data_IF_267468928381
#
_entry.id   IF_267468928381
#
_cell.length_a   1.000
_cell.length_b   1.000
_cell.length_c   1.000
_cell.angle_alpha   90.00
_cell.angle_beta   90.00
_cell.angle_gamma   90.00
#
_symmetry.space_group_name_H-M   'P 1'
#
loop_
_entity.id
_entity.type
_entity.pdbx_description
1 polymer ?
#
# COMPACT_ATOMS: atom_id res chain seq x y z
N UNK A 1 42.18 -35.31 49.98
CA UNK A 1 43.15 -34.80 48.82
C UNK A 1 42.34 -34.75 47.58
N UNK A 2 43.04 -33.46 46.91
CA UNK A 2 42.81 -32.87 45.52
C UNK A 2 41.61 -31.53 45.94
N UNK A 3 42.30 -30.42 45.91
CA UNK A 3 42.15 -29.16 45.62
C UNK A 3 41.88 -29.14 44.64
N UNK A 4 40.61 -28.07 44.07
CA UNK A 4 40.39 -27.43 42.66
C UNK A 4 39.41 -26.25 43.19
N UNK A 5 40.11 -25.15 43.18
CA UNK A 5 39.75 -23.79 43.39
C UNK A 5 38.99 -24.01 41.88
N UNK A 6 38.12 -22.55 41.84
CA UNK A 6 38.03 -21.54 41.19
C UNK A 6 36.28 -22.31 39.86
N UNK A 7 35.78 -20.89 40.32
CA UNK A 7 34.50 -21.29 39.35
C UNK A 7 32.87 -21.36 39.77
N UNK A 8 32.67 -20.72 41.59
CA UNK A 8 30.96 -20.53 41.64
C UNK A 8 30.88 -19.10 41.92
N UNK A 9 31.30 -17.83 40.89
CA UNK A 9 30.42 -16.75 41.29
C UNK A 9 28.72 -17.26 40.77
N UNK A 10 27.48 -16.94 41.14
CA UNK A 10 26.46 -17.41 40.88
C UNK A 10 26.48 -15.68 40.15
N UNK A 11 26.17 -15.43 38.76
CA UNK A 11 25.50 -14.22 38.12
C UNK A 11 24.27 -14.32 38.18
N UNK A 12 23.78 -13.91 39.46
CA UNK A 12 21.91 -13.85 39.28
C UNK A 12 21.96 -12.66 38.71
N UNK A 13 21.31 -12.59 37.77
CA UNK A 13 20.93 -11.39 37.20
C UNK A 13 18.81 -11.33 37.98
N UNK A 14 18.67 -10.03 38.08
CA UNK A 14 17.18 -9.23 38.42
C UNK A 14 16.53 -9.73 36.65
N UNK A 15 15.47 -10.28 37.49
CA UNK A 15 14.14 -10.46 35.82
C UNK A 15 13.24 -9.69 36.52
N UNK A 16 13.12 -8.85 35.58
CA UNK A 16 11.83 -8.21 35.64
C UNK A 16 10.83 -9.14 34.54
N UNK A 17 9.89 -9.62 34.53
CA UNK A 17 9.02 -10.17 33.66
C UNK A 17 7.91 -10.87 34.02
N UNK A 18 6.84 -10.66 33.81
CA UNK A 18 5.17 -10.71 33.93
C UNK A 18 3.90 -10.48 32.59
N UNK A 19 3.05 -10.28 32.91
CA UNK A 19 1.95 -9.43 31.97
C UNK A 19 1.71 -8.34 32.87
N UNK A 20 2.16 -6.94 31.85
CA UNK A 20 1.64 -5.80 32.43
C UNK A 20 -0.56 -6.02 33.05
N UNK A 21 -0.43 -5.93 34.02
CA UNK A 21 -2.09 -6.21 33.96
C UNK A 21 -2.90 -4.85 34.35
N UNK A 22 -2.63 -3.74 34.68
CA UNK A 22 -2.99 -2.31 35.13
C UNK A 22 -2.95 -1.40 34.31
N UNK A 23 -4.41 -1.56 33.89
CA UNK A 23 -4.89 -1.09 32.48
C UNK A 23 -3.92 0.51 32.20
N UNK A 24 -4.20 1.51 33.07
CA UNK A 24 -3.35 2.25 33.54
C UNK A 24 -2.10 2.40 32.73
N UNK A 25 -1.34 1.53 32.68
CA UNK A 25 -0.02 1.11 31.88
C UNK A 25 -0.20 1.06 30.79
N UNK A 26 -1.21 0.75 30.18
CA UNK A 26 -1.72 -0.16 28.68
C UNK A 26 -2.52 0.85 27.71
N UNK A 27 -1.70 0.97 26.72
CA UNK A 27 -1.21 0.11 25.78
C UNK A 27 0.26 0.42 25.91
N UNK A 28 1.40 -0.31 26.36
CA UNK A 28 2.36 -0.21 26.04
C UNK A 28 3.23 0.57 24.44
N UNK A 29 3.10 2.22 24.91
CA UNK A 29 3.28 2.72 23.64
C UNK A 29 4.74 2.39 23.29
N UNK A 30 5.74 2.85 24.28
CA UNK A 30 7.12 3.13 23.94
C UNK A 30 8.02 2.19 25.50
N UNK A 31 8.93 1.76 25.22
CA UNK A 31 9.57 1.59 26.04
C UNK A 31 11.16 1.83 26.18
N UNK A 32 11.32 2.75 27.66
CA UNK A 32 12.31 3.33 27.85
C UNK A 32 13.58 2.61 28.66
N UNK A 33 14.75 2.26 27.91
CA UNK A 33 16.13 1.88 28.58
C UNK A 33 16.52 2.87 29.10
N UNK A 34 16.87 2.98 30.65
CA UNK A 34 18.33 3.81 31.12
C UNK A 34 18.71 3.37 32.36
N UNK A 35 20.53 3.52 32.46
CA UNK A 35 20.95 3.10 33.52
C UNK A 35 21.03 4.10 34.54
N UNK A 36 20.19 3.68 35.65
CA UNK A 36 19.94 4.48 36.96
C UNK A 36 21.24 3.83 37.94
N UNK A 37 22.62 3.80 37.33
CA UNK A 37 23.72 3.26 37.95
C UNK A 37 24.19 4.71 38.32
N UNK A 38 25.42 4.48 39.22
CA UNK A 38 26.67 5.61 39.20
C UNK A 38 27.67 4.95 38.14
N UNK A 39 28.27 6.50 37.89
CA UNK A 39 29.68 6.36 36.52
C UNK A 39 31.31 5.42 37.26
N UNK A 40 30.64 4.40 38.48
CA UNK A 40 31.73 3.69 39.27
C UNK A 40 31.36 2.45 39.40
N UNK A 41 29.78 1.97 38.87
CA UNK A 41 29.38 0.88 38.97
C UNK A 41 29.18 -0.21 37.87
N UNK A 42 29.37 -1.40 37.80
CA UNK A 42 29.66 -2.18 36.50
C UNK A 42 28.78 -2.91 36.60
N UNK A 43 27.25 -2.25 36.65
CA UNK A 43 26.24 -2.95 36.69
C UNK A 43 25.62 -3.65 35.13
N UNK A 44 25.86 -4.86 35.09
CA UNK A 44 25.43 -5.08 33.00
C UNK A 44 23.75 -5.00 33.05
N UNK A 45 23.03 -4.78 32.33
CA UNK A 45 21.34 -5.18 32.09
C UNK A 45 21.18 -5.71 30.66
N UNK A 46 20.43 -6.67 30.59
CA UNK A 46 20.40 -7.33 29.25
C UNK A 46 18.43 -7.42 28.68
N UNK A 47 17.86 -7.08 28.06
CA UNK A 47 16.72 -6.89 27.98
C UNK A 47 16.87 -7.35 26.65
N UNK A 48 15.34 -8.19 26.71
CA UNK A 48 14.72 -9.32 25.64
C UNK A 48 13.22 -9.10 25.49
N UNK A 49 13.09 -8.59 24.07
CA UNK A 49 11.47 -8.59 23.98
C UNK A 49 10.62 -9.68 23.16
N UNK A 50 9.85 -10.50 23.74
CA UNK A 50 9.17 -11.41 22.81
C UNK A 50 8.10 -10.55 22.52
N UNK A 51 7.13 -11.48 21.55
CA UNK A 51 6.34 -11.38 20.77
C UNK A 51 5.17 -10.63 21.70
N UNK A 52 4.72 -8.76 21.92
CA UNK A 52 3.50 -8.76 22.70
C UNK A 52 2.06 -8.96 22.13
N UNK A 53 1.36 -9.88 23.37
CA UNK A 53 0.40 -10.30 22.60
C UNK A 53 -0.80 -9.17 23.68
N UNK A 54 -1.66 -8.78 23.01
CA UNK A 54 -2.75 -8.17 23.90
C UNK A 54 -3.96 -8.85 23.82
N UNK A 55 -4.74 -9.00 24.53
CA UNK A 55 -6.25 -9.47 24.78
C UNK A 55 -7.19 -8.61 25.06
N UNK A 56 -8.30 -8.05 24.41
CA UNK A 56 -8.73 -7.06 24.78
C UNK A 56 -8.87 -5.90 24.88
N UNK A 57 -8.34 -5.60 23.37
CA UNK A 57 -7.86 -4.74 22.57
C UNK A 57 -9.25 -3.63 22.15
N UNK A 58 -10.01 -3.19 23.15
CA UNK A 58 -11.20 -2.31 22.98
C UNK A 58 -9.99 -0.66 21.93
N UNK A 59 -9.04 -0.66 21.96
CA UNK A 59 -8.06 0.52 21.36
C UNK A 59 -8.27 0.16 19.60
N UNK A 60 -7.34 -1.21 19.26
CA UNK A 60 -7.44 -1.43 17.85
C UNK A 60 -8.36 -2.45 17.41
N UNK A 61 -9.41 -2.86 18.34
CA UNK A 61 -10.46 -3.69 17.97
C UNK A 61 -11.51 -2.66 17.70
N UNK A 62 -11.28 -1.07 17.99
CA UNK A 62 -12.45 -0.42 17.55
C UNK A 62 -12.25 0.22 16.62
N UNK A 63 -12.48 -0.78 15.63
CA UNK A 63 -12.35 -0.36 13.81
C UNK A 63 -13.11 -0.16 13.01
N UNK A 64 -13.43 0.63 12.12
CA UNK A 64 -14.81 0.91 11.28
C UNK A 64 -13.62 0.95 10.15
N UNK A 65 -14.06 0.67 9.13
CA UNK A 65 -14.47 0.91 7.06
C UNK A 65 -15.87 2.32 6.90
N UNK A 66 -15.10 2.99 6.11
CA UNK A 66 -15.75 4.12 5.57
C UNK A 66 -15.67 3.49 4.33
N UNK A 67 -16.73 3.21 3.49
CA UNK A 67 -17.79 2.40 2.17
C UNK A 67 -17.88 3.25 1.03
N UNK A 68 -18.09 4.11 1.39
CA UNK A 68 -18.66 5.93 0.34
C UNK A 68 -18.10 6.83 0.96
N UNK A 69 -17.84 7.75 -0.15
CA UNK A 69 -17.47 9.28 0.20
C UNK A 69 -17.80 9.93 0.77
N UNK A 70 -19.21 9.57 1.45
CA UNK A 70 -20.50 10.93 1.67
C UNK A 70 -20.73 10.18 2.98
N UNK A 71 -20.13 8.90 3.23
CA UNK A 71 -20.25 8.41 4.81
C UNK A 71 -19.75 9.11 5.78
N UNK A 72 -20.52 9.41 7.08
CA UNK A 72 -19.42 10.01 8.28
C UNK A 72 -20.14 9.27 9.39
N UNK A 73 -19.51 9.65 10.47
CA UNK A 73 -19.54 9.60 12.05
C UNK A 73 -19.89 11.35 12.33
N UNK A 74 -20.77 11.40 12.64
CA UNK A 74 -21.24 12.52 13.32
C UNK A 74 -21.32 12.71 14.97
N UNK A 75 -19.73 13.13 15.74
CA UNK A 75 -19.79 13.09 17.05
C UNK A 75 -20.57 14.59 17.90
N UNK A 76 -20.77 14.06 18.84
CA UNK A 76 -20.92 15.67 19.40
C UNK A 76 -20.05 16.86 19.66
N UNK A 77 -20.55 17.72 19.42
CA UNK A 77 -19.81 19.16 19.17
C UNK A 77 -18.75 19.18 20.17
N UNK A 78 -17.45 19.03 19.61
CA UNK A 78 -16.18 19.32 20.35
C UNK A 78 -15.83 20.69 20.15
N UNK A 79 -15.64 21.56 21.33
CA UNK A 79 -15.31 22.59 21.42
C UNK A 79 -14.08 22.79 21.55
N UNK A 80 -12.72 22.84 20.76
CA UNK A 80 -11.27 22.71 21.30
C UNK A 80 -10.87 24.08 22.30
N UNK A 81 -11.74 24.91 21.58
CA UNK A 81 -11.45 26.24 22.74
C UNK A 81 -10.02 26.54 22.85
N UNK A 82 -9.45 26.95 23.83
CA UNK A 82 -7.86 26.93 24.01
C UNK A 82 -6.93 25.96 23.76
N UNK A 83 -7.27 24.78 24.17
CA UNK A 83 -6.13 23.60 23.78
C UNK A 83 -7.31 22.24 23.86
N UNK A 84 -6.46 21.33 22.47
CA UNK A 84 -7.38 19.98 22.18
C UNK A 84 -6.35 19.25 21.51
N UNK A 85 -6.74 18.00 21.47
CA UNK A 85 -5.89 16.67 20.75
C UNK A 85 -6.89 16.16 20.32
N UNK A 86 -6.05 15.57 19.61
CA UNK A 86 -7.08 13.81 18.63
C UNK A 86 -6.40 13.45 17.91
N UNK A 87 -6.22 12.06 18.17
CA UNK A 87 -5.73 11.19 18.08
C UNK A 87 -5.79 10.16 16.95
N UNK A 88 -5.94 9.38 16.19
CA UNK A 88 -6.52 8.20 15.39
C UNK A 88 -5.36 7.48 14.45
N UNK A 89 -5.94 6.41 14.00
CA UNK A 89 -5.33 5.79 13.19
C UNK A 89 -6.13 5.41 12.43
N UNK A 90 -5.56 5.60 10.20
CA UNK A 90 -6.17 5.43 9.68
C UNK A 90 -5.26 4.37 8.62
N UNK A 91 -5.97 3.93 7.46
CA UNK A 91 -5.70 3.26 6.58
C UNK A 91 -6.92 3.16 4.65
N UNK A 92 -5.96 3.70 3.97
CA UNK A 92 -6.86 4.05 2.74
C UNK A 92 -5.97 4.19 1.36
N UNK A 93 -6.47 4.09 0.44
CA UNK A 93 -6.08 4.00 -0.64
C UNK A 93 -6.10 5.31 -1.30
N UNK A 94 -6.82 6.04 -0.98
CA UNK A 94 -7.50 7.44 -1.44
C UNK A 94 -6.41 8.58 -1.08
N UNK A 95 -5.92 9.37 -2.39
CA UNK A 95 -5.05 10.34 -2.33
C UNK A 95 -5.57 11.77 -1.51
N UNK A 96 -6.87 12.19 -1.83
CA UNK A 96 -7.29 13.17 -1.55
C UNK A 96 -8.42 13.55 -0.77
N UNK A 97 -8.90 13.52 0.55
CA UNK A 97 -9.81 13.40 1.00
C UNK A 97 -10.45 14.21 2.41
N UNK A 98 -11.23 14.40 3.37
CA UNK A 98 -11.24 15.14 4.63
C UNK A 98 -11.45 13.87 5.20
N UNK A 99 -10.40 13.70 6.43
CA UNK A 99 -10.43 12.95 7.68
C UNK A 99 -11.55 13.64 8.77
N UNK A 100 -11.66 14.86 9.44
CA UNK A 100 -12.69 15.37 10.12
C UNK A 100 -13.05 16.60 9.85
N UNK A 101 -13.84 17.51 10.30
CA UNK A 101 -14.06 18.49 9.54
C UNK A 101 -15.36 18.96 11.18
N UNK A 102 -14.88 20.34 11.37
CA UNK A 102 -16.42 21.00 12.59
C UNK A 102 -16.12 22.61 12.36
N UNK A 103 -17.20 23.13 12.73
CA UNK A 103 -17.33 24.41 11.97
C UNK A 103 -18.14 25.36 13.32
N UNK A 104 -17.62 26.75 13.28
CA UNK A 104 -18.95 27.56 14.20
C UNK A 104 -19.24 28.64 13.27
N UNK A 105 -19.74 30.22 13.99
CA UNK A 105 -20.03 30.83 13.17
C UNK A 105 -18.99 31.66 11.88
N UNK A 106 -17.89 31.03 12.50
CA UNK A 106 -16.42 32.04 11.58
C UNK A 106 -15.66 31.23 12.53
N UNK A 107 -15.71 30.24 12.37
CA UNK A 107 -14.59 29.23 12.93
C UNK A 107 -14.47 27.96 12.86
N UNK A 108 -13.83 27.18 12.29
CA UNK A 108 -13.74 25.74 11.49
C UNK A 108 -11.96 25.14 12.61
N UNK A 109 -12.48 23.76 12.49
CA UNK A 109 -11.16 23.14 12.54
C UNK A 109 -11.34 21.92 11.05
N UNK A 110 -10.26 21.87 10.50
CA UNK A 110 -10.36 20.75 9.12
C UNK A 110 -9.04 20.05 8.98
N UNK A 111 -9.46 18.49 9.19
CA UNK A 111 -8.01 17.44 8.45
C UNK A 111 -8.08 16.89 7.06
N UNK A 112 -7.55 17.60 6.48
CA UNK A 112 -7.24 16.30 5.04
C UNK A 112 -5.98 15.82 4.58
N UNK A 113 -6.06 14.79 3.99
CA UNK A 113 -4.71 14.22 3.34
C UNK A 113 -5.13 14.80 1.56
N UNK A 114 -3.82 15.05 1.00
CA UNK A 114 -3.77 15.93 -0.38
C UNK A 114 -2.52 15.38 -0.80
N UNK A 115 -2.91 14.95 -1.97
CA UNK A 115 -1.63 14.08 -2.93
C UNK A 115 -1.14 13.00 -2.49
N UNK A 116 -2.26 12.13 -1.14
CA UNK A 116 -1.21 10.71 -1.27
C UNK A 116 -0.30 10.73 -0.04
N UNK A 117 0.37 11.95 0.20
CA UNK A 117 1.93 12.21 0.96
C UNK A 117 1.82 13.32 1.93
N UNK A 118 0.68 13.89 2.07
CA UNK A 118 0.50 14.95 2.67
C UNK A 118 -0.61 15.01 3.86
N UNK A 119 -0.73 15.58 5.02
CA UNK A 119 -1.48 15.94 5.67
C UNK A 119 -1.63 17.46 5.69
N UNK A 120 -2.81 17.63 6.35
CA UNK A 120 -3.15 19.17 6.26
C UNK A 120 -3.93 19.41 7.30
N UNK A 121 -4.00 20.03 8.54
CA UNK A 121 -4.53 20.28 9.09
C UNK A 121 -4.71 21.81 9.45
N UNK A 122 -6.03 22.55 9.33
CA UNK A 122 -6.77 23.74 9.28
C UNK A 122 -7.54 23.84 10.14
N UNK A 123 -7.45 25.37 10.51
CA UNK A 123 -8.38 25.91 11.59
C UNK A 123 -8.16 27.59 11.27
N UNK A 124 -9.02 27.86 11.74
CA UNK A 124 -9.60 29.50 12.20
C UNK A 124 -10.14 29.68 13.28
N UNK A 125 -9.06 30.55 13.65
CA UNK A 125 -9.60 31.47 15.23
C UNK A 125 -9.74 33.12 15.21
N UNK A 126 -10.11 33.08 14.45
CA UNK A 126 -10.84 34.72 14.39
C UNK A 126 -9.86 35.33 13.15
N UNK A 127 -8.31 34.98 13.43
CA UNK A 127 -7.21 36.25 12.75
C UNK A 127 -6.81 35.69 11.63
N UNK A 128 -8.10 34.89 10.57
CA UNK A 128 -8.09 34.47 9.44
C UNK A 128 -7.29 32.86 9.39
N UNK A 129 -7.46 32.08 8.51
CA UNK A 129 -7.33 30.53 8.19
C UNK A 129 -5.61 30.71 8.40
N UNK A 130 -5.77 29.67 9.37
CA UNK A 130 -3.78 28.98 9.76
C UNK A 130 -3.79 27.42 9.14
N UNK A 131 -2.96 26.99 8.92
CA UNK A 131 -2.73 25.41 8.22
C UNK A 131 -1.37 24.86 8.68
N UNK A 132 -1.39 23.74 9.25
CA UNK A 132 -0.32 23.28 9.50
C UNK A 132 -0.28 22.19 8.32
N UNK A 133 1.28 21.57 8.27
CA UNK A 133 1.21 21.08 6.67
C UNK A 133 2.18 19.89 7.19
N UNK A 134 2.08 18.71 6.63
CA UNK A 134 3.07 17.92 7.21
C UNK A 134 3.05 17.10 5.83
N UNK A 135 4.44 17.12 5.17
CA UNK A 135 4.41 15.71 4.43
C UNK A 135 5.56 14.43 4.02
N UNK A 136 5.07 13.81 3.81
CA UNK A 136 5.86 12.33 4.11
C UNK A 136 6.95 12.10 2.85
N UNK A 137 7.46 11.54 2.60
CA UNK A 137 8.36 10.95 1.43
C UNK A 137 7.59 9.54 1.14
N UNK A 138 7.04 8.71 1.88
CA UNK A 138 6.46 8.02 1.51
C UNK A 138 4.52 8.46 1.20
N UNK A 139 3.86 7.49 0.43
CA UNK A 139 2.39 7.92 0.43
C UNK A 139 1.52 7.10 1.70
N UNK A 140 0.70 8.11 2.48
CA UNK A 140 -0.34 8.41 3.32
C UNK A 140 -1.31 7.42 2.71
N UNK A 141 -1.67 6.97 1.49
CA UNK A 141 -2.42 6.62 1.01
C UNK A 141 -2.23 4.86 0.72
N UNK A 142 -1.29 4.34 1.04
CA UNK A 142 -0.56 2.95 0.60
C UNK A 142 -1.05 1.50 1.28
N UNK A 143 -2.81 1.61 1.39
CA UNK A 143 -3.32 0.80 2.08
C UNK A 143 -2.81 -0.01 3.35
N UNK A 144 -1.73 1.20 4.04
CA UNK A 144 -1.12 1.06 5.58
C UNK A 144 -1.89 1.68 6.07
N UNK A 145 -1.47 0.80 8.03
CA UNK A 145 -2.03 1.89 8.72
C UNK A 145 -0.95 3.03 8.77
N UNK A 146 -1.85 4.35 9.37
CA UNK A 146 -0.83 5.54 9.73
C UNK A 146 -1.39 6.17 10.49
N UNK A 147 -0.50 6.26 11.85
CA UNK A 147 -1.29 7.43 13.36
C UNK A 147 -0.62 8.93 12.46
N UNK A 148 -2.20 9.51 13.16
CA UNK A 148 -1.93 10.80 13.56
C UNK A 148 -2.83 11.29 14.63
N UNK A 149 -1.50 12.72 14.77
CA UNK A 149 -2.06 13.48 15.72
C UNK A 149 -1.99 14.65 15.49
N UNK A 150 -2.72 15.50 16.17
CA UNK A 150 -3.23 16.95 15.86
C UNK A 150 -3.18 17.08 17.42
N UNK A 151 -2.58 18.50 17.32
CA UNK A 151 -2.64 19.02 19.14
C UNK A 151 -3.22 20.72 18.68
N UNK A 152 -4.10 21.77 19.12
CA UNK A 152 -3.88 22.69 19.15
C UNK A 152 -3.64 23.45 20.77
N UNK A 153 -2.81 24.58 20.88
CA UNK A 153 -3.00 25.26 22.25
C UNK A 153 -2.68 26.26 22.04
N UNK A 154 -2.58 27.22 23.38
CA UNK A 154 -2.35 28.80 23.23
C UNK A 154 -1.18 29.22 22.29
N UNK A 155 0.00 29.01 21.88
CA UNK A 155 1.21 28.84 21.83
C UNK A 155 1.40 28.06 20.38
N UNK A 156 0.84 27.08 19.75
CA UNK A 156 1.06 26.79 18.22
C UNK A 156 -0.41 25.53 18.33
N UNK A 157 -0.20 24.75 16.85
CA UNK A 157 -0.87 24.13 16.18
C UNK A 157 0.19 23.19 16.16
N UNK A 158 0.10 21.86 16.21
CA UNK A 158 0.75 20.85 15.78
C UNK A 158 0.56 19.27 15.24
N UNK A 159 1.17 18.63 14.02
CA UNK A 159 0.62 17.35 13.40
C UNK A 159 2.00 16.59 14.16
N UNK A 160 1.58 15.47 13.94
CA UNK A 160 2.44 14.14 14.22
C UNK A 160 2.15 12.95 13.27
N UNK A 161 3.04 12.83 12.69
CA UNK A 161 2.38 11.36 11.83
C UNK A 161 3.22 10.52 12.18
N UNK A 162 2.74 9.16 12.22
CA UNK A 162 3.73 7.80 12.51
C UNK A 162 4.51 8.40 13.36
N UNK A 163 4.87 8.63 14.47
CA UNK A 163 5.51 9.47 15.72
C UNK A 163 6.90 9.96 15.27
N UNK A 164 6.64 10.43 13.84
CA UNK A 164 8.36 11.00 13.44
C UNK A 164 7.96 12.84 13.84
N UNK A 165 9.02 13.43 13.44
CA UNK A 165 9.03 14.81 14.11
C UNK A 165 7.86 15.72 13.78
N UNK A 166 7.54 16.45 14.91
CA UNK A 166 6.44 17.01 14.65
C UNK A 166 6.59 18.32 13.61
N UNK A 167 5.37 18.68 13.02
CA UNK A 167 5.40 20.08 12.30
C UNK A 167 4.50 21.10 13.28
N UNK A 168 4.60 22.10 13.01
CA UNK A 168 4.29 23.03 13.95
C UNK A 168 4.11 24.30 13.48
N UNK A 169 2.87 24.85 13.60
CA UNK A 169 3.00 26.60 13.21
C UNK A 169 2.46 27.28 14.68
N UNK A 170 3.09 28.37 15.07
CA UNK A 170 3.48 29.17 16.39
C UNK A 170 1.86 29.84 15.84
N UNK A 171 1.21 30.29 16.97
CA UNK A 171 -0.14 31.19 17.52
C UNK A 171 0.46 32.78 17.21
N UNK A 172 -0.01 33.42 16.03
CA UNK A 172 -0.05 34.90 16.13
C UNK A 172 0.34 35.55 17.59
N UNK A 173 1.48 36.52 17.16
CA UNK A 173 1.54 37.61 18.86
C UNK A 173 0.21 38.18 19.04
N UNK A 174 -0.34 38.20 19.82
CA UNK A 174 -1.36 38.94 20.43
C UNK A 174 -2.61 37.98 21.37
N UNK A 175 -3.57 38.88 21.74
CA UNK A 175 -4.46 37.57 22.46
C UNK A 175 -5.29 36.47 21.61
N UNK A 176 -5.01 35.68 22.40
CA UNK A 176 -5.27 33.99 21.53
C UNK A 176 -6.70 33.77 21.74
N UNK A 177 -7.52 34.01 20.94
CA UNK A 177 -9.21 33.89 21.27
C UNK A 177 -9.21 32.25 21.05
N UNK A 178 -10.08 31.85 21.84
CA UNK A 178 -10.57 30.33 22.13
C UNK A 178 -11.41 30.15 20.27
N UNK A 179 -11.10 28.83 19.76
CA UNK A 179 -12.10 28.44 19.21
C UNK A 179 -13.62 28.11 19.46
N UNK A 180 -14.60 28.87 18.61
CA UNK A 180 -15.99 28.31 19.13
C UNK A 180 -16.46 27.36 18.12
N UNK A 181 -16.54 26.30 17.84
CA UNK A 181 -17.22 25.17 17.26
C UNK A 181 -18.57 24.78 18.06
N UNK A 182 -19.69 25.08 16.88
CA UNK A 182 -20.51 24.69 16.95
C UNK A 182 -21.73 23.49 16.14
N UNK A 183 -21.23 23.33 15.28
CA UNK A 183 -21.47 21.97 14.62
C UNK A 183 -21.11 20.58 15.06
N UNK A 184 -21.39 19.36 14.76
CA UNK A 184 -21.26 18.15 15.12
C UNK A 184 -19.81 18.48 14.59
N UNK A 185 -18.72 17.42 15.18
CA UNK A 185 -17.64 16.76 14.86
C UNK A 185 -17.82 15.87 13.71
N UNK A 186 -17.50 16.08 12.46
CA UNK A 186 -18.05 14.80 11.39
C UNK A 186 -16.55 14.31 10.83
N UNK A 187 -16.39 12.92 11.57
CA UNK A 187 -15.65 12.38 10.87
C UNK A 187 -15.93 11.55 9.60
N UNK A 188 -14.84 11.53 8.26
CA UNK A 188 -15.26 10.82 7.43
C UNK A 188 -15.44 11.88 6.13
N UNK A 189 -16.12 13.05 6.07
CA UNK A 189 -16.17 13.99 5.39
C UNK A 189 -15.82 15.68 5.54
N UNK A 190 -16.12 16.27 4.79
CA UNK A 190 -16.31 17.69 5.39
C UNK A 190 -18.39 17.79 5.44
N UNK A 191 -18.15 18.48 6.39
CA UNK A 191 -19.36 19.40 7.16
C UNK A 191 -20.90 19.26 6.12
N UNK A 192 -20.39 19.43 4.96
CA UNK A 192 -20.78 19.42 3.98
C UNK A 192 -21.77 17.87 2.99
N UNK A 193 -20.95 16.60 3.77
CA UNK A 193 -21.02 15.90 3.35
C UNK A 193 -20.07 15.48 1.64
N UNK A 194 -19.33 16.23 1.49
CA UNK A 194 -18.14 15.95 0.38
C UNK A 194 -16.40 15.70 0.45
N UNK A 195 -16.23 15.02 -0.67
CA UNK A 195 -14.82 15.23 -0.25
C UNK A 195 -14.40 14.20 0.88
N UNK A 196 -15.23 12.77 0.60
CA UNK A 196 -14.86 12.06 2.06
C UNK A 196 -13.82 10.98 1.84
N UNK A 197 -13.63 10.67 3.14
CA UNK A 197 -13.20 9.36 3.18
C UNK A 197 -12.98 8.23 2.90
N UNK A 198 -12.75 7.25 2.08
CA UNK A 198 -13.13 6.07 1.76
C UNK A 198 -11.63 5.30 2.94
N UNK A 199 -11.99 3.90 3.24
CA UNK A 199 -10.55 3.48 4.27
C UNK A 199 -11.05 2.91 5.73
N UNK A 200 -10.26 2.69 6.70
CA UNK A 200 -10.19 2.69 8.01
C UNK A 200 -10.00 3.64 9.15
N UNK A 201 -10.49 3.92 9.77
CA UNK A 201 -10.67 4.51 11.08
C UNK A 201 -10.52 3.26 12.50
N UNK A 202 -9.25 3.69 13.27
CA UNK A 202 -9.36 2.93 14.43
C UNK A 202 -8.65 3.78 15.95
N UNK A 203 -8.95 3.23 16.96
CA UNK A 203 -8.08 4.10 17.82
C UNK A 203 -8.52 5.97 18.18
N UNK A 204 -9.41 6.23 18.10
CA UNK A 204 -9.93 7.69 17.84
C UNK A 204 -10.17 8.25 19.06
N UNK A 205 -8.94 8.82 19.70
CA UNK A 205 -8.69 9.63 20.84
C UNK A 205 -9.41 11.05 21.01
N UNK A 206 -10.37 11.34 21.50
CA UNK A 206 -10.44 12.60 21.45
C UNK A 206 -10.29 13.29 23.31
N UNK A 207 -8.82 14.12 22.87
CA UNK A 207 -8.75 14.82 24.84
C UNK A 207 -8.16 13.85 25.47
N UNK A 208 -7.88 12.58 24.58
CA UNK A 208 -7.41 10.97 25.58
C UNK A 208 -8.31 10.06 25.72
N UNK A 209 -9.68 10.94 25.42
CA UNK A 209 -10.99 9.76 25.51
C UNK A 209 -11.00 8.95 24.06
N UNK A 210 -11.53 7.67 24.72
CA UNK A 210 -11.47 6.59 23.65
C UNK A 210 -13.43 7.06 23.32
N UNK A 211 -13.62 6.99 22.00
CA UNK A 211 -14.33 7.03 21.63
C UNK A 211 -15.10 5.83 20.80
N UNK A 212 -16.18 5.23 21.08
CA UNK A 212 -16.96 3.93 20.80
C UNK A 212 -17.03 4.13 19.16
N UNK A 213 -16.28 4.08 18.28
CA UNK A 213 -16.42 4.05 16.78
C UNK A 213 -17.07 2.53 16.42
N UNK A 214 -16.81 1.22 17.20
CA UNK A 214 -17.96 0.32 16.58
C UNK A 214 -19.43 0.58 16.77
N UNK A 215 -19.88 1.14 17.86
CA UNK A 215 -21.50 1.57 18.31
C UNK A 215 -21.85 2.83 17.29
N UNK A 216 -20.93 3.59 16.87
CA UNK A 216 -21.03 4.39 16.14
C UNK A 216 -21.63 3.71 14.42
N UNK A 217 -21.14 2.79 13.98
CA UNK A 217 -20.73 2.01 12.93
C UNK A 217 -22.58 0.67 12.87
N UNK A 218 -22.30 0.26 14.18
CA UNK A 218 -23.34 -0.51 14.06
C UNK A 218 -24.63 0.41 14.41
N UNK A 219 -24.61 1.53 14.97
CA UNK A 219 -25.85 2.40 14.82
C UNK A 219 -26.12 2.84 13.41
N UNK A 220 -24.91 2.53 12.52
CA UNK A 220 -25.38 3.79 11.13
C UNK A 220 -25.72 2.47 10.00
N UNK A 221 -26.73 2.79 9.51
CA UNK A 221 -27.41 1.97 8.18
C UNK A 221 -26.73 2.25 6.64
N UNK A 222 -25.99 3.26 6.84
CA UNK A 222 -25.41 3.80 5.96
C UNK A 222 -23.52 3.68 5.64
N UNK A 223 -23.19 3.25 4.35
CA UNK A 223 -21.35 3.30 3.90
C UNK A 223 -20.37 3.44 5.26
N UNK A 224 -20.87 2.16 6.48
CA UNK A 224 -19.62 2.24 7.15
C UNK A 224 -19.89 0.66 7.74
N UNK A 225 -19.02 -0.16 8.02
CA UNK A 225 -18.98 -1.21 8.04
C UNK A 225 -17.64 -1.42 9.37
N UNK A 226 -18.12 -2.04 10.62
CA UNK A 226 -17.44 -2.77 11.39
C UNK A 226 -16.05 -3.58 10.64
N UNK A 227 -14.63 -3.59 11.30
CA UNK A 227 -13.43 -4.15 10.91
C UNK A 227 -12.84 -3.12 9.91
N UNK A 228 -12.08 -3.69 9.48
CA UNK A 228 -11.24 -3.15 8.76
C UNK A 228 -11.36 -3.96 6.96
N UNK A 229 -12.16 -3.96 6.28
CA UNK A 229 -12.41 -5.01 5.72
C UNK A 229 -12.46 -4.07 4.12
N UNK A 230 -11.07 -4.34 3.24
CA UNK A 230 -11.06 -3.28 1.56
C UNK A 230 -11.82 -4.41 0.63
N UNK A 231 -12.05 -3.85 -0.28
CA UNK A 231 -13.07 -4.32 -1.12
C UNK A 231 -12.10 -5.14 -2.17
N UNK A 232 -10.65 -5.63 -1.94
CA UNK A 232 -10.07 -6.78 -2.38
C UNK A 232 -9.97 -7.98 -1.50
N UNK A 233 -10.29 -8.14 -0.47
CA UNK A 233 -10.28 -8.49 0.36
C UNK A 233 -11.20 -9.98 -0.15
N UNK A 234 -12.15 -9.88 -1.17
CA UNK A 234 -13.23 -10.69 -1.72
C UNK A 234 -12.47 -11.06 -2.77
N UNK A 235 -11.63 -10.86 -3.29
CA UNK A 235 -10.83 -11.50 -4.69
C UNK A 235 -11.86 -11.20 -6.04
N UNK A 236 -12.33 -9.92 -6.12
CA UNK A 236 -13.29 -9.67 -7.15
C UNK A 236 -12.49 -9.58 -8.52
N UNK A 237 -11.60 -9.58 -8.52
CA UNK A 237 -10.63 -9.69 -10.00
C UNK A 237 -10.51 -11.04 -10.75
N UNK A 238 -11.47 -11.82 -11.35
CA UNK A 238 -10.93 -12.92 -12.20
C UNK A 238 -9.70 -13.63 -13.23
N UNK A 239 -9.64 -14.58 -12.96
CA UNK A 239 -8.43 -14.84 -14.17
C UNK A 239 -7.11 -13.97 -13.96
N UNK A 240 -6.58 -13.91 -12.52
CA UNK A 240 -5.55 -13.38 -12.20
C UNK A 240 -4.82 -12.34 -12.03
N UNK A 241 -6.25 -11.54 -12.49
CA UNK A 241 -5.82 -10.20 -12.38
C UNK A 241 -5.55 -9.48 -11.19
N UNK A 242 -5.10 -8.47 -10.94
CA UNK A 242 -4.27 -7.99 -9.90
C UNK A 242 -5.61 -6.98 -9.32
N UNK A 243 -5.95 -7.12 -8.19
CA UNK A 243 -6.51 -6.00 -7.47
C UNK A 243 -5.93 -4.96 -6.46
N UNK A 244 -6.35 -3.74 -7.18
CA UNK A 244 -6.36 -2.65 -6.55
C UNK A 244 -6.80 -2.21 -5.43
N UNK A 245 -7.19 -1.75 -4.36
CA UNK A 245 -7.72 -1.32 -3.60
C UNK A 245 -7.70 0.41 -3.32
N UNK A 246 -9.43 0.69 -3.15
CA UNK A 246 -10.13 1.87 -3.43
C UNK A 246 -10.94 2.57 -2.12
N UNK A 247 -11.48 0.71 -1.10
CA UNK A 247 -12.64 0.92 -0.47
C UNK A 247 -13.86 1.36 -0.77
N UNK A 248 -14.22 2.33 -1.53
CA UNK A 248 -15.25 2.56 -2.20
C UNK A 248 -15.59 1.95 -3.65
N UNK A 249 -14.47 1.78 -4.13
CA UNK A 249 -14.11 0.62 -5.24
C UNK A 249 -13.32 -0.14 -5.11
N UNK A 250 -12.56 -0.63 -6.22
CA UNK A 250 -11.31 -1.19 -6.35
C UNK A 250 -10.99 -1.55 -7.98
N UNK A 251 -9.77 -1.43 -8.59
CA UNK A 251 -9.73 -1.54 -9.95
C UNK A 251 -8.74 -3.36 -10.06
N UNK A 252 -9.40 -3.72 -11.17
CA UNK A 252 -8.48 -4.67 -11.71
C UNK A 252 -7.76 -4.19 -12.61
N UNK A 253 -5.90 -4.60 -12.87
CA UNK A 253 -5.54 -4.95 -13.78
C UNK A 253 -5.39 -6.07 -14.33
N UNK A 254 -5.79 -5.89 -15.76
CA UNK A 254 -6.43 -7.40 -16.29
C UNK A 254 -4.69 -7.22 -17.35
N UNK A 255 -4.10 -6.10 -17.25
CA UNK A 255 -3.20 -6.13 -18.63
C UNK A 255 -2.33 -7.45 -18.90
N UNK A 256 -2.10 -8.29 -17.91
CA UNK A 256 -1.28 -9.47 -17.58
C UNK A 256 -1.90 -11.03 -17.71
N UNK A 257 -2.86 -10.22 -18.09
CA UNK A 257 -4.49 -11.56 -18.28
C UNK A 257 -4.92 -12.01 -19.89
N UNK A 258 -5.38 -13.14 -20.13
CA UNK A 258 -5.82 -12.72 -21.39
C UNK A 258 -6.83 -12.31 -21.09
N UNK A 259 -7.43 -11.59 -20.28
CA UNK A 259 -9.15 -10.97 -20.09
C UNK A 259 -9.20 -9.64 -20.31
N UNK A 260 -10.32 -8.94 -20.35
CA UNK A 260 -10.76 -7.48 -20.19
C UNK A 260 -11.80 -7.13 -19.57
N UNK A 261 -11.88 -6.41 -18.67
CA UNK A 261 -13.37 -5.32 -18.94
C UNK A 261 -13.34 -5.45 -17.37
N UNK A 262 -13.77 -4.96 -16.58
CA UNK A 262 -13.50 -4.26 -15.14
C UNK A 262 -13.53 -4.87 -13.88
N UNK A 263 -13.42 -6.64 -14.35
CA UNK A 263 -13.30 -7.54 -13.38
C UNK A 263 -12.50 -9.01 -13.85
N UNK A 264 -12.07 -8.52 -15.22
CA UNK A 264 -11.30 -9.61 -16.27
C UNK A 264 -12.00 -10.82 -16.15
N UNK A 265 -13.15 -10.65 -16.97
CA UNK A 265 -14.29 -11.92 -17.25
C UNK A 265 -14.24 -11.69 -18.39
N UNK A 266 -13.89 -10.61 -19.28
CA UNK A 266 -14.17 -10.85 -20.85
C UNK A 266 -12.62 -11.32 -22.04
N UNK A 267 -12.87 -12.68 -22.10
CA UNK A 267 -11.68 -13.21 -22.80
C UNK A 267 -11.35 -12.24 -24.14
N UNK A 268 -10.18 -12.28 -23.89
CA UNK A 268 -9.32 -11.28 -25.30
C UNK A 268 -8.97 -12.50 -26.07
N UNK A 269 -9.45 -13.60 -27.11
CA UNK A 269 -8.95 -14.47 -27.85
C UNK A 269 -9.20 -13.97 -29.54
N UNK A 270 -8.52 -14.45 -30.21
CA UNK A 270 -8.84 -15.01 -31.59
C UNK A 270 -8.94 -15.81 -32.07
N UNK A 271 -9.68 -16.34 -33.19
CA UNK A 271 -9.70 -17.68 -33.79
C UNK A 271 -8.72 -17.52 -35.01
N UNK A 272 -7.32 -17.89 -35.65
CA UNK A 272 -6.83 -17.42 -36.32
C UNK A 272 -6.32 -18.97 -37.24
N UNK A 273 -6.96 -18.39 -38.81
CA UNK A 273 -6.55 -19.22 -39.69
C UNK A 273 -5.17 -19.20 -40.41
N UNK A 274 -4.50 -20.25 -40.99
CA UNK A 274 -2.80 -20.03 -41.14
C UNK A 274 -3.02 -18.83 -42.48
N UNK A 275 -3.85 -18.40 -43.23
CA UNK A 275 -3.57 -17.04 -44.36
C UNK A 275 -4.14 -15.78 -43.07
N UNK A 276 -4.23 -15.84 -41.99
CA UNK A 276 -5.14 -14.56 -40.86
C UNK A 276 -3.74 -13.78 -40.29
N UNK A 277 -3.89 -12.87 -40.78
CA UNK A 277 -2.51 -12.11 -39.80
C UNK A 277 -2.94 -10.78 -39.13
N UNK A 278 -3.06 -11.00 -37.66
CA UNK A 278 -3.03 -9.13 -36.93
C UNK A 278 -1.80 -8.58 -36.78
N UNK A 279 -1.38 -7.05 -37.73
CA UNK A 279 -0.77 -6.47 -38.12
C UNK A 279 -1.16 -5.14 -37.44
N UNK A 280 0.11 -4.89 -36.31
CA UNK A 280 0.07 -3.37 -36.08
C UNK A 280 1.25 -2.65 -36.05
N UNK A 281 0.86 -1.23 -36.76
CA UNK A 281 1.96 -0.24 -37.42
C UNK A 281 2.36 0.67 -36.24
N UNK A 282 3.08 1.01 -35.56
CA UNK A 282 3.52 1.84 -35.09
C UNK A 282 4.53 3.37 -35.41
N UNK A 283 3.02 3.77 -35.44
CA UNK A 283 3.04 5.30 -36.39
C UNK A 283 3.96 6.06 -35.44
N UNK A 284 5.33 6.37 -35.94
CA UNK A 284 6.10 7.66 -34.78
C UNK A 284 7.65 7.55 -34.53
N UNK A 285 7.57 8.34 -33.24
CA UNK A 285 8.82 7.53 -32.54
C UNK A 285 9.46 6.21 -32.36
N UNK A 286 10.26 5.48 -32.71
CA UNK A 286 10.63 3.93 -32.74
C UNK A 286 11.14 3.72 -31.37
N UNK A 287 10.56 2.70 -30.97
CA UNK A 287 10.76 2.46 -29.75
C UNK A 287 11.96 1.38 -29.02
N UNK A 288 12.79 1.55 -29.19
CA UNK A 288 14.17 0.45 -29.07
C UNK A 288 14.01 0.25 -27.86
N UNK A 289 14.05 -1.20 -26.77
CA UNK A 289 14.33 -1.61 -25.76
C UNK A 289 15.55 -2.54 -25.27
N UNK A 290 15.47 -2.66 -24.69
CA UNK A 290 16.76 -3.47 -23.46
C UNK A 290 15.87 -4.12 -22.81
N UNK A 291 14.63 -4.34 -22.89
CA UNK A 291 14.02 -5.42 -21.83
C UNK A 291 12.76 -5.43 -22.42
N UNK A 292 11.99 -6.64 -22.97
CA UNK A 292 10.59 -6.74 -22.93
C UNK A 292 9.87 -7.61 -21.75
N UNK A 293 8.69 -7.75 -21.89
CA UNK A 293 7.82 -8.58 -21.11
C UNK A 293 6.67 -8.54 -22.06
N UNK A 294 6.84 -10.05 -22.57
CA UNK A 294 5.39 -10.61 -23.23
C UNK A 294 4.95 -11.46 -22.78
N UNK A 295 3.74 -11.83 -22.86
CA UNK A 295 2.81 -12.72 -22.23
C UNK A 295 1.86 -12.99 -23.47
N UNK A 296 1.81 -14.47 -24.15
CA UNK A 296 1.26 -14.89 -25.37
C UNK A 296 0.43 -16.31 -24.64
N UNK A 297 -1.05 -15.90 -24.45
CA UNK A 297 -2.02 -17.44 -24.28
C UNK A 297 -2.27 -18.06 -26.00
N UNK A 298 -1.79 -19.05 -25.86
CA UNK A 298 -2.54 -19.80 -27.35
C UNK A 298 -2.48 -21.29 -27.39
N UNK A 299 -3.39 -21.81 -28.15
CA UNK A 299 -4.10 -23.26 -28.27
C UNK A 299 -4.08 -23.72 -29.93
N UNK A 300 -3.15 -24.71 -30.15
CA UNK A 300 -2.94 -25.21 -31.56
C UNK A 300 -2.95 -26.72 -31.54
N UNK A 301 -3.50 -27.33 -32.48
CA UNK A 301 -3.22 -28.77 -32.82
C UNK A 301 -1.91 -28.57 -34.43
N UNK A 302 -1.90 -27.70 -34.87
CA UNK A 302 -0.94 -27.57 -35.99
C UNK A 302 0.41 -27.78 -35.54
N UNK A 303 1.22 -28.63 -36.13
CA UNK A 303 2.86 -28.45 -35.86
C UNK A 303 3.59 -27.65 -35.94
N UNK A 304 3.06 -26.39 -36.60
CA UNK A 304 3.71 -25.17 -36.87
C UNK A 304 2.80 -23.98 -36.63
N UNK A 305 3.59 -22.73 -36.49
CA UNK A 305 2.52 -21.67 -36.52
C UNK A 305 3.21 -20.60 -35.96
N UNK A 306 3.43 -19.27 -36.55
CA UNK A 306 3.83 -18.02 -35.87
C UNK A 306 2.73 -17.65 -35.38
N UNK A 307 3.54 -17.02 -33.70
CA UNK A 307 2.49 -16.38 -32.90
C UNK A 307 2.18 -15.27 -32.97
N UNK A 308 3.62 -14.47 -32.43
CA UNK A 308 3.84 -13.22 -32.13
C UNK A 308 5.29 -12.58 -32.69
N UNK A 309 5.71 -11.75 -34.06
CA UNK A 309 6.97 -11.05 -33.81
C UNK A 309 6.59 -9.41 -33.90
N UNK A 310 7.95 -9.14 -33.75
CA UNK A 310 8.42 -7.76 -33.88
C UNK A 310 9.17 -7.69 -34.99
N UNK A 311 9.22 -6.31 -35.89
CA UNK A 311 9.88 -6.25 -37.33
C UNK A 311 10.60 -4.75 -37.61
N UNK A 312 11.82 -4.31 -37.36
CA UNK A 312 11.84 -2.94 -37.88
C UNK A 312 12.52 -3.03 -39.33
N UNK A 313 11.91 -2.50 -40.36
CA UNK A 313 12.08 -1.99 -41.65
C UNK A 313 13.14 -1.18 -41.53
N UNK A 314 13.42 -0.52 -40.66
CA UNK A 314 14.76 0.23 -40.63
C UNK A 314 15.93 -0.14 -39.76
N UNK A 315 16.20 -0.88 -39.02
CA UNK A 315 17.11 -1.32 -38.40
C UNK A 315 17.61 -2.65 -39.05
N UNK A 316 16.52 -3.39 -39.45
CA UNK A 316 16.09 -4.70 -39.88
C UNK A 316 16.15 -5.82 -38.78
N UNK A 317 15.97 -5.28 -37.37
CA UNK A 317 16.29 -6.05 -36.38
C UNK A 317 14.66 -6.72 -36.23
N UNK A 318 14.92 -7.81 -35.65
CA UNK A 318 12.95 -8.50 -35.83
C UNK A 318 13.32 -9.26 -33.83
N UNK A 319 12.27 -9.75 -33.88
CA UNK A 319 11.85 -11.23 -32.53
C UNK A 319 10.69 -11.71 -33.00
N UNK A 320 10.71 -13.06 -33.11
CA UNK A 320 9.70 -13.94 -33.46
C UNK A 320 9.35 -15.17 -32.43
N UNK A 321 8.38 -15.30 -32.00
CA UNK A 321 7.77 -16.15 -31.35
C UNK A 321 7.18 -17.54 -32.35
N UNK A 322 6.94 -18.80 -32.22
CA UNK A 322 7.00 -19.49 -33.16
C UNK A 322 6.52 -20.61 -32.57
N UNK A 323 5.48 -21.61 -33.14
CA UNK A 323 5.82 -23.05 -32.93
C UNK A 323 6.29 -23.75 -34.05
N UNK A 324 7.96 -24.61 -34.06
CA UNK A 324 8.51 -24.99 -35.01
C UNK A 324 7.90 -26.66 -35.72
N UNK A 325 8.00 -26.84 -37.13
CA UNK A 325 7.59 -27.88 -37.05
C UNK A 325 7.87 -29.11 -36.59
N UNK A 326 8.73 -29.83 -35.71
CA UNK A 326 9.03 -30.55 -34.74
C UNK A 326 7.65 -30.66 -33.75
N UNK A 327 7.02 -29.58 -33.43
CA UNK A 327 5.91 -29.01 -31.98
C UNK A 327 6.69 -28.75 -30.86
N UNK A 328 8.13 -28.02 -30.87
CA UNK A 328 8.24 -27.37 -30.07
C UNK A 328 7.98 -25.82 -30.20
N UNK A 329 7.97 -25.25 -28.81
CA UNK A 329 8.25 -23.39 -29.28
C UNK A 329 9.36 -22.94 -29.31
N UNK A 330 9.28 -21.97 -30.09
CA UNK A 330 11.08 -21.77 -30.23
C UNK A 330 10.83 -19.87 -30.53
N UNK A 331 11.91 -19.22 -30.35
CA UNK A 331 12.14 -18.04 -29.98
C UNK A 331 12.99 -17.67 -31.09
N UNK A 332 13.13 -16.67 -31.91
CA UNK A 332 14.21 -16.44 -32.81
C UNK A 332 14.27 -15.32 -32.64
N UNK A 333 15.55 -14.25 -32.68
CA UNK A 333 15.55 -13.06 -32.58
C UNK A 333 16.95 -12.20 -33.16
N UNK A 334 17.24 -11.73 -33.88
CA UNK A 334 18.53 -11.03 -34.27
C UNK A 334 18.19 -9.35 -33.76
N UNK A 335 19.08 -8.60 -33.43
CA UNK A 335 19.23 -7.03 -32.70
C UNK A 335 20.95 -6.68 -32.89
N UNK A 336 21.58 -7.22 -34.30
CA UNK A 336 22.23 -5.69 -34.65
C UNK A 336 23.29 -6.55 -34.39
N UNK A 337 23.49 -7.76 -33.83
CA UNK A 337 25.41 -8.77 -33.73
C UNK A 337 24.61 -9.98 -34.25
N UNK A 338 23.78 -10.75 -33.83
CA UNK A 338 24.05 -12.16 -34.39
C UNK A 338 22.65 -12.57 -33.80
N UNK A 339 21.86 -13.70 -35.30
CA UNK A 339 21.12 -14.17 -35.20
C UNK A 339 20.60 -15.37 -34.20
N UNK A 340 20.43 -15.00 -32.55
CA UNK A 340 19.91 -16.28 -31.75
C UNK A 340 18.52 -16.65 -32.60
N UNK A 341 18.59 -18.10 -31.57
CA UNK A 341 17.87 -18.91 -31.29
C UNK A 341 17.71 -19.75 -30.10
N UNK A 342 16.34 -19.84 -29.46
CA UNK A 342 15.92 -20.76 -27.91
C UNK A 342 14.63 -21.63 -28.72
N UNK A 343 15.13 -22.97 -28.11
CA UNK A 343 14.01 -23.75 -28.14
C UNK A 343 13.55 -24.34 -26.67
N UNK A 344 12.18 -23.96 -26.36
CA UNK A 344 11.72 -24.75 -25.00
C UNK A 344 12.28 -25.82 -25.29
N UNK A 345 12.85 -26.68 -24.18
CA UNK A 345 13.00 -27.84 -24.10
C UNK A 345 11.86 -29.03 -23.57
N UNK A 346 12.07 -30.24 -24.72
CA UNK A 346 10.98 -31.09 -24.09
C UNK A 346 9.73 -31.51 -23.64
N UNK A 347 9.15 -30.27 -24.37
CA UNK A 347 7.47 -30.01 -24.60
C UNK A 347 7.16 -29.92 -25.77
N UNK A 348 5.69 -30.83 -26.30
CA UNK A 348 5.43 -30.39 -27.68
C UNK A 348 3.78 -29.37 -27.72
N UNK A 349 3.80 -28.66 -28.23
CA UNK A 349 2.53 -27.34 -27.95
C UNK A 349 1.65 -27.35 -29.08
N UNK A 350 1.67 -28.38 -30.09
CA UNK A 350 0.55 -28.66 -31.00
C UNK A 350 -0.40 -29.74 -30.52
N UNK A 351 -0.62 -29.67 -29.40
CA UNK A 351 -1.91 -31.00 -28.88
C UNK A 351 -3.24 -30.42 -28.46
N UNK A 352 -3.71 -29.42 -28.68
CA UNK A 352 -4.67 -28.34 -28.74
C UNK A 352 -5.19 -28.34 -27.60
N UNK A 353 -4.07 -28.04 -26.66
CA UNK A 353 -4.47 -28.08 -25.03
C UNK A 353 -4.23 -26.16 -24.89
N UNK A 354 -4.18 -25.72 -24.01
CA UNK A 354 -4.03 -24.17 -23.38
C UNK A 354 -2.74 -24.31 -23.07
N UNK A 355 -2.01 -23.28 -24.15
CA UNK A 355 -0.54 -22.72 -23.28
C UNK A 355 -0.29 -21.52 -22.84
N UNK A 356 0.39 -21.12 -22.09
CA UNK A 356 0.55 -19.65 -21.36
C UNK A 356 1.92 -19.17 -21.24
N UNK A 357 2.09 -18.70 -22.36
CA UNK A 357 3.72 -18.25 -22.19
C UNK A 357 3.77 -16.92 -21.90
N UNK A 358 4.92 -16.93 -21.10
CA UNK A 358 5.78 -15.81 -20.41
C UNK A 358 6.98 -15.40 -21.08
N UNK A 359 7.66 -14.87 -22.34
CA UNK A 359 8.70 -14.01 -22.21
C UNK A 359 9.25 -12.77 -22.00
N UNK A 360 10.60 -13.16 -21.15
CA UNK A 360 11.16 -11.55 -20.36
C UNK A 360 12.34 -11.61 -21.16
N UNK A 361 12.92 -10.22 -21.65
CA UNK A 361 14.51 -10.10 -21.36
C UNK A 361 15.05 -8.91 -20.09
N UNK A 362 15.83 -9.48 -19.48
CA UNK A 362 16.12 -9.07 -18.52
C UNK A 362 18.16 -8.74 -18.54
N UNK A 363 18.60 -7.71 -18.06
CA UNK A 363 20.33 -7.89 -17.65
C UNK A 363 20.47 -7.14 -19.37
N UNK A 364 19.85 -6.08 -19.49
CA UNK A 364 20.35 -4.79 -20.67
C UNK A 364 20.18 -6.04 -22.09
N UNK A 365 19.33 -7.28 -21.96
CA UNK A 365 18.78 -7.94 -22.78
C UNK A 365 19.64 -9.38 -22.85
N UNK A 366 20.24 -9.38 -21.77
CA UNK A 366 21.48 -10.33 -22.50
C UNK A 366 21.09 -11.54 -21.77
N UNK A 367 19.67 -11.84 -20.92
CA UNK A 367 19.16 -12.86 -20.51
C UNK A 367 18.01 -12.95 -21.06
N UNK A 368 17.34 -13.76 -21.72
CA UNK A 368 16.17 -14.54 -22.26
C UNK A 368 15.59 -15.34 -21.07
N UNK A 369 14.28 -15.22 -20.34
CA UNK A 369 13.48 -16.16 -19.96
C UNK A 369 12.43 -16.76 -20.75
N UNK A 370 12.15 -17.81 -20.56
CA UNK A 370 11.44 -18.42 -21.17
C UNK A 370 10.20 -19.33 -20.03
N UNK A 371 8.91 -18.80 -19.64
CA UNK A 371 8.21 -19.75 -18.92
C UNK A 371 6.80 -20.05 -19.38
N UNK A 372 6.61 -20.93 -19.86
CA UNK A 372 5.17 -21.70 -20.23
C UNK A 372 4.21 -22.30 -18.99
N UNK A 373 2.89 -21.99 -19.11
CA UNK A 373 1.89 -22.68 -17.86
C UNK A 373 2.84 -22.31 -16.45
N UNK A 374 2.92 -23.42 -15.35
CA UNK A 374 3.51 -23.04 -14.42
C UNK A 374 4.40 -23.88 -14.09
N UNK A 375 5.32 -23.99 -15.44
CA UNK A 375 6.49 -24.65 -15.01
C UNK A 375 7.42 -24.05 -14.69
N UNK A 376 9.09 -24.39 -14.49
CA UNK A 376 9.92 -23.72 -13.89
C UNK A 376 10.07 -22.90 -15.33
N UNK A 377 10.59 -21.43 -14.72
CA UNK A 377 11.56 -20.65 -16.44
C UNK A 377 12.71 -21.13 -16.08
N UNK A 378 12.45 -21.00 -17.59
CA UNK A 378 14.16 -21.65 -18.44
C UNK A 378 15.26 -19.97 -19.04
N UNK A 379 16.34 -19.53 -18.48
CA UNK A 379 16.86 -18.61 -19.09
C UNK A 379 18.08 -19.48 -19.95
N UNK A 380 18.07 -18.41 -20.95
CA UNK A 380 19.58 -18.43 -22.05
C UNK A 380 20.36 -17.18 -21.79
N UNK A 381 21.24 -16.83 -21.45
CA UNK A 381 22.70 -16.40 -21.31
C UNK A 381 23.01 -16.20 -22.71
N UNK A 382 23.45 -14.55 -23.08
CA UNK A 382 23.68 -14.27 -24.34
C UNK A 382 25.16 -13.45 -24.15
N UNK A 383 26.17 -13.55 -24.71
CA UNK A 383 27.09 -12.55 -25.19
C UNK A 383 26.91 -11.81 -25.77
N UNK A 384 26.18 -10.51 -25.35
CA UNK A 384 26.04 -9.09 -26.07
C UNK A 384 27.29 -8.25 -26.01
N UNK A 385 28.03 -8.33 -26.80
CA UNK A 385 29.29 -7.52 -27.13
C UNK A 385 28.79 -6.11 -27.39
N UNK A 386 29.51 -5.20 -26.39
CA UNK A 386 29.58 -4.34 -26.26
C UNK A 386 29.45 -3.26 -27.49
N UNK A 387 28.25 -3.26 -28.40
CA UNK A 387 28.53 -1.95 -29.48
C UNK A 387 28.59 -0.89 -29.46
#
# INVERSE_FOLDING_TARGET
ASYNPLTHLHDKWLVDSGDLTEKENLPVKQLRFGDTGSALDDKEGRYTLGPLICEGDDLFDNVITFRVSDATINLPTFDMGHSGDIYFEFRTAVENAVLLHSKGPSDFIKLSIVNGNQLQFQYQAGSGPMAVIRETSYKLSDDRWHSVSIERNRKEAMIIVDGALKAEVREPPGPVRALHLTSDLVIGASIDYRDGFTGCIRALLINGELVDLRGYAQRSDYGISEGCIGKCQSSPCLNNGTCFERYDSYYCDCRWTAFKGPICADEIGVNMRQSSMVKYDFMGSWRSTIAEHIRVGFTTTNPKGFLLGFYSNISKEYLTIMVSNSGHLRVVFDFGFERQEVIYPEKLFSLGQYHDLTLSRKNSGATLVMQVDNYEPRETHFDIKAS
#
